data_IF_446383035768
#
_entry.id   IF_446383035768
#
_cell.length_a   1.000
_cell.length_b   1.000
_cell.length_c   1.000
_cell.angle_alpha   90.00
_cell.angle_beta   90.00
_cell.angle_gamma   90.00
#
_symmetry.space_group_name_H-M   'P 1'
#
loop_
_entity.id
_entity.type
_entity.pdbx_description
1 polymer ?
#
# COMPACT_ATOMS: atom_id res chain seq x y z
N UNK A 1 -20.05 18.21 -9.21
CA UNK A 1 -20.08 17.28 -8.49
C UNK A 1 -21.07 16.16 -8.85
N UNK A 2 -20.79 15.58 -9.56
CA UNK A 2 -21.46 13.95 -9.90
C UNK A 2 -22.07 13.32 -8.80
N UNK A 3 -21.47 13.45 -7.64
CA UNK A 3 -21.57 12.66 -6.39
C UNK A 3 -22.71 13.58 -5.58
N UNK A 4 -23.03 14.65 -5.71
CA UNK A 4 -23.31 15.49 -4.74
C UNK A 4 -25.47 15.40 -5.06
N UNK A 5 -25.45 15.44 -6.25
CA UNK A 5 -27.62 15.29 -6.48
C UNK A 5 -27.80 14.25 -6.60
N UNK A 6 -26.61 12.85 -6.13
CA UNK A 6 -27.42 11.44 -6.54
C UNK A 6 -28.61 10.90 -5.06
N UNK A 7 -28.61 9.84 -5.48
CA UNK A 7 -29.80 9.41 -4.01
C UNK A 7 -29.01 7.77 -3.95
N UNK A 8 -28.63 7.79 -2.63
CA UNK A 8 -28.57 6.29 -2.15
C UNK A 8 -29.69 5.66 -1.47
N UNK A 9 -29.34 4.35 -1.47
CA UNK A 9 -30.21 3.83 -0.38
C UNK A 9 -29.74 3.36 0.42
N UNK A 10 -30.16 2.79 1.64
CA UNK A 10 -29.22 2.47 2.63
C UNK A 10 -30.22 1.31 3.78
N UNK A 11 -30.14 0.15 4.47
CA UNK A 11 -30.74 -0.71 4.53
C UNK A 11 -29.70 -1.04 6.50
N UNK A 12 -30.77 -1.28 7.63
CA UNK A 12 -29.81 -1.63 8.49
C UNK A 12 -29.24 -2.87 8.57
N UNK A 13 -27.90 -3.28 8.75
CA UNK A 13 -27.36 -4.52 9.25
C UNK A 13 -28.03 -5.27 10.11
N UNK A 14 -27.79 -6.86 9.16
CA UNK A 14 -27.92 -8.12 10.23
C UNK A 14 -27.22 -8.81 10.34
N UNK A 15 -26.96 -9.54 11.27
CA UNK A 15 -25.91 -10.17 12.35
C UNK A 15 -25.93 -11.68 11.26
N UNK A 16 -24.81 -12.31 10.67
CA UNK A 16 -25.11 -13.88 10.21
C UNK A 16 -25.86 -14.74 11.29
N UNK A 17 -26.94 -14.95 11.02
CA UNK A 17 -27.52 -16.33 11.59
C UNK A 17 -27.57 -17.75 10.85
N UNK A 18 -27.86 -18.67 11.39
CA UNK A 18 -27.97 -19.69 10.98
C UNK A 18 -29.21 -20.02 10.39
N UNK A 19 -30.02 -19.27 10.14
CA UNK A 19 -31.27 -19.11 9.70
C UNK A 19 -31.86 -17.30 9.46
N UNK A 20 -30.95 -16.80 7.93
CA UNK A 20 -31.06 -15.54 7.99
C UNK A 20 -32.78 -15.57 6.87
N UNK A 21 -33.51 -14.71 7.83
CA UNK A 21 -34.84 -14.70 7.12
C UNK A 21 -35.01 -13.43 6.48
N UNK A 22 -33.89 -12.18 7.14
CA UNK A 22 -34.44 -10.76 6.90
C UNK A 22 -32.71 -10.48 6.27
N UNK A 23 -31.95 -11.02 5.41
CA UNK A 23 -31.08 -11.14 4.60
C UNK A 23 -31.60 -10.42 3.10
N UNK A 24 -31.00 -9.00 3.04
CA UNK A 24 -31.05 -8.59 2.06
C UNK A 24 -29.75 -8.22 1.05
N UNK A 25 -30.36 -8.13 -0.77
CA UNK A 25 -29.04 -7.75 -1.37
C UNK A 25 -29.36 -6.53 -2.03
N UNK A 26 -28.41 -5.88 -2.54
CA UNK A 26 -29.04 -5.21 -3.62
C UNK A 26 -27.41 -5.70 -4.72
N UNK A 27 -28.04 -5.83 -6.16
CA UNK A 27 -27.45 -6.38 -7.15
C UNK A 27 -26.75 -5.31 -8.02
N UNK A 28 -26.17 -5.00 -8.81
CA UNK A 28 -25.68 -4.47 -10.26
C UNK A 28 -24.94 -5.71 -11.58
N UNK A 29 -25.92 -5.71 -12.15
CA UNK A 29 -25.88 -6.71 -13.31
C UNK A 29 -25.23 -6.01 -14.20
N UNK A 30 -23.87 -5.79 -14.98
CA UNK A 30 -23.99 -5.12 -16.42
C UNK A 30 -23.94 -5.54 -17.72
N UNK A 31 -24.15 -4.69 -18.12
CA UNK A 31 -24.08 -5.36 -19.95
C UNK A 31 -23.06 -4.92 -20.70
N UNK A 32 -22.05 -6.32 -20.70
CA UNK A 32 -20.95 -5.79 -21.12
C UNK A 32 -20.66 -5.74 -22.50
N UNK A 33 -19.68 -4.81 -22.94
CA UNK A 33 -19.51 -4.95 -24.80
C UNK A 33 -18.73 -5.88 -25.30
N UNK A 34 -17.99 -6.23 -24.36
CA UNK A 34 -16.77 -7.94 -24.53
C UNK A 34 -16.65 -8.51 -23.43
N UNK A 35 -15.95 -9.65 -23.95
CA UNK A 35 -15.12 -10.20 -22.76
C UNK A 35 -13.54 -9.98 -22.28
N UNK A 36 -13.72 -9.62 -21.35
CA UNK A 36 -12.44 -9.17 -21.09
C UNK A 36 -12.26 -8.71 -19.35
N UNK A 37 -11.03 -8.03 -19.08
CA UNK A 37 -10.76 -7.69 -17.64
C UNK A 37 -11.22 -5.84 -17.56
N UNK A 38 -12.32 -6.10 -16.19
CA UNK A 38 -12.81 -4.88 -16.22
C UNK A 38 -12.30 -4.49 -14.65
N UNK A 39 -12.17 -3.52 -14.35
CA UNK A 39 -11.93 -2.89 -13.20
C UNK A 39 -13.33 -2.50 -12.62
N UNK A 40 -13.68 -3.02 -11.33
CA UNK A 40 -14.63 -2.56 -10.27
C UNK A 40 -14.44 -1.90 -9.25
N UNK A 41 -15.41 -0.51 -9.29
CA UNK A 41 -15.63 0.03 -8.32
C UNK A 41 -17.36 0.40 -7.62
N UNK A 42 -16.95 0.54 -6.48
CA UNK A 42 -18.36 0.71 -5.65
C UNK A 42 -18.25 2.16 -5.57
N UNK A 43 -19.67 3.03 -5.18
CA UNK A 43 -19.97 4.16 -4.72
C UNK A 43 -21.23 3.95 -3.49
N UNK A 44 -20.99 4.35 -2.85
CA UNK A 44 -21.99 4.83 -1.81
C UNK A 44 -22.28 6.11 -0.50
N UNK A 45 -22.52 6.27 0.15
CA UNK A 45 -22.68 7.65 0.85
C UNK A 45 -22.17 7.33 2.26
N UNK A 46 -20.91 7.53 2.65
CA UNK A 46 -20.78 7.43 4.15
C UNK A 46 -21.78 8.28 4.86
N UNK A 47 -22.31 7.69 5.81
CA UNK A 47 -24.03 8.26 6.89
C UNK A 47 -23.08 8.15 8.53
N UNK A 48 -23.79 8.74 9.14
CA UNK A 48 -22.91 8.68 10.40
C UNK A 48 -22.98 7.35 11.66
N UNK A 49 -23.95 6.27 10.52
CA UNK A 49 -24.36 4.81 11.23
C UNK A 49 -23.99 3.64 10.52
N UNK A 50 -23.11 4.59 9.37
CA UNK A 50 -22.27 3.59 8.52
C UNK A 50 -21.21 2.22 9.60
N UNK A 51 -21.02 1.52 8.64
CA UNK A 51 -20.19 0.13 9.03
C UNK A 51 -18.98 0.10 8.47
N UNK A 52 -18.04 -0.45 9.10
CA UNK A 52 -16.83 -1.02 8.71
C UNK A 52 -16.32 -1.78 7.66
N UNK A 53 -17.32 -2.47 7.85
CA UNK A 53 -16.99 -3.69 7.00
C UNK A 53 -18.45 -4.55 5.96
N UNK A 54 -19.31 -3.46 5.43
CA UNK A 54 -20.10 -3.31 4.39
C UNK A 54 -19.95 -4.57 3.53
N UNK A 55 -20.19 -6.07 3.39
CA UNK A 55 -19.52 -6.63 2.37
C UNK A 55 -20.32 -6.48 0.92
N UNK A 56 -19.54 -6.54 0.08
CA UNK A 56 -19.55 -6.91 -1.47
C UNK A 56 -18.95 -7.95 -1.94
N UNK A 57 -19.53 -8.43 -2.77
CA UNK A 57 -19.52 -9.94 -3.70
C UNK A 57 -19.13 -9.89 -5.08
N UNK A 58 -17.99 -9.83 -5.50
CA UNK A 58 -17.88 -9.39 -6.90
C UNK A 58 -17.92 -11.20 -7.49
N UNK A 59 -19.06 -11.40 -8.70
CA UNK A 59 -18.75 -13.09 -9.47
C UNK A 59 -18.17 -12.12 -10.56
N UNK A 60 -17.40 -13.19 -10.91
CA UNK A 60 -16.66 -13.11 -12.26
C UNK A 60 -16.36 -14.74 -12.42
N UNK A 61 -15.78 -14.70 -13.92
CA UNK A 61 -15.17 -15.65 -14.19
C UNK A 61 -14.53 -16.83 -13.60
N UNK A 62 -13.88 -16.27 -12.74
CA UNK A 62 -12.76 -16.55 -11.66
C UNK A 62 -13.41 -17.48 -10.35
N UNK A 63 -15.00 -17.13 -10.38
CA UNK A 63 -15.79 -17.43 -9.10
C UNK A 63 -16.02 -16.42 -8.42
N UNK A 64 -15.99 -16.12 -7.04
CA UNK A 64 -16.14 -15.05 -6.34
C UNK A 64 -15.88 -14.52 -5.46
N UNK A 65 -15.47 -13.02 -5.37
CA UNK A 65 -14.38 -12.57 -4.49
C UNK A 65 -15.34 -11.52 -3.89
N UNK A 66 -15.03 -12.15 -2.54
CA UNK A 66 -15.76 -11.41 -0.89
C UNK A 66 -14.87 -9.87 -0.65
N UNK A 67 -15.27 -9.02 -0.70
CA UNK A 67 -14.54 -7.73 -0.03
C UNK A 67 -15.72 -6.89 1.51
N UNK A 68 -14.75 -6.86 2.30
CA UNK A 68 -15.52 -5.93 3.61
C UNK A 68 -15.07 -4.25 3.23
N UNK A 69 -16.07 -3.89 3.05
CA UNK A 69 -15.57 -2.17 2.27
C UNK A 69 -15.92 -1.32 3.83
N UNK A 70 -14.88 -0.34 4.23
CA UNK A 70 -15.54 0.45 5.37
C UNK A 70 -16.16 1.73 4.49
N UNK A 71 -17.42 1.90 4.90
CA UNK A 71 -18.46 2.77 4.43
C UNK A 71 -18.62 3.98 5.36
N UNK A 72 -17.62 3.95 6.50
CA UNK A 72 -17.50 5.02 7.31
C UNK A 72 -16.60 6.41 6.87
N UNK A 73 -15.82 5.52 5.85
CA UNK A 73 -15.18 6.73 4.96
C UNK A 73 -14.82 6.41 3.31
N UNK A 74 -14.85 7.44 2.45
CA UNK A 74 -14.50 7.05 1.27
C UNK A 74 -15.84 7.43 0.22
N UNK A 75 -16.90 7.78 0.73
CA UNK A 75 -18.38 8.40 0.40
C UNK A 75 -18.10 9.04 0.02
N UNK A 76 -19.25 9.25 -1.01
CA UNK A 76 -19.38 10.01 -1.91
C UNK A 76 -18.03 10.20 -3.19
N UNK A 77 -17.40 9.34 -3.48
CA UNK A 77 -16.51 9.00 -4.76
C UNK A 77 -16.54 7.37 -5.09
N UNK A 78 -15.76 6.98 -5.83
CA UNK A 78 -15.54 5.37 -6.84
C UNK A 78 -14.25 4.77 -5.94
N UNK A 79 -14.77 3.54 -5.16
CA UNK A 79 -13.76 2.94 -4.12
C UNK A 79 -13.60 1.76 -4.83
N UNK A 80 -12.01 1.69 -5.56
CA UNK A 80 -12.09 0.06 -6.57
C UNK A 80 -12.00 -0.88 -5.41
N UNK A 81 -12.66 -2.13 -6.19
CA UNK A 81 -12.41 -3.40 -5.66
C UNK A 81 -11.43 -4.45 -6.15
N UNK A 82 -11.32 -3.93 -7.46
CA UNK A 82 -10.34 -5.13 -8.59
C UNK A 82 -10.34 -5.18 -9.96
N UNK A 83 -9.98 -5.71 -10.59
CA UNK A 83 -9.92 -6.09 -11.51
C UNK A 83 -9.84 -7.10 -11.63
N UNK A 84 -11.20 -8.13 -12.71
CA UNK A 84 -11.67 -9.47 -12.87
C UNK A 84 -12.52 -9.63 -14.44
N UNK A 85 -12.20 -10.53 -15.37
CA UNK A 85 -11.87 -11.25 -16.07
C UNK A 85 -13.92 -11.72 -16.22
N UNK A 86 -14.55 -10.79 -17.05
CA UNK A 86 -15.93 -10.89 -17.13
C UNK A 86 -16.18 -11.46 -18.55
N UNK A 87 -17.38 -12.45 -19.70
CA UNK A 87 -18.02 -12.21 -20.50
C UNK A 87 -18.73 -11.20 -20.94
N UNK A 88 -19.33 -10.82 -22.01
CA UNK A 88 -19.62 -10.25 -22.95
C UNK A 88 -21.15 -10.70 -22.75
N UNK A 89 -22.00 -9.29 -22.90
CA UNK A 89 -23.64 -9.41 -22.40
C UNK A 89 -24.11 -9.38 -20.80
N UNK A 90 -25.19 -9.83 -20.51
CA UNK A 90 -25.70 -9.58 -19.16
C UNK A 90 -25.44 -11.29 -18.65
N UNK A 91 -24.45 -11.33 -17.81
CA UNK A 91 -24.85 -12.46 -17.02
C UNK A 91 -24.75 -12.51 -15.43
N UNK A 92 -25.53 -13.62 -14.92
CA UNK A 92 -26.35 -13.87 -14.01
C UNK A 92 -24.91 -14.15 -13.24
N UNK A 93 -23.51 -14.56 -13.52
CA UNK A 93 -22.36 -15.04 -12.68
C UNK A 93 -21.15 -13.82 -12.64
N UNK A 94 -22.05 -12.64 -13.60
CA UNK A 94 -20.92 -11.73 -13.55
C UNK A 94 -21.44 -9.83 -13.46
N UNK A 95 -21.66 -10.03 -11.59
CA UNK A 95 -22.25 -8.68 -11.17
C UNK A 95 -21.47 -8.83 -9.69
N UNK A 96 -22.09 -7.13 -9.54
CA UNK A 96 -21.38 -7.15 -8.13
C UNK A 96 -23.04 -7.05 -7.04
N UNK A 97 -22.67 -7.40 -5.33
CA UNK A 97 -23.45 -7.68 -5.23
C UNK A 97 -23.11 -7.37 -3.76
N UNK A 98 -23.77 -6.48 -2.84
CA UNK A 98 -23.90 -5.25 -1.43
C UNK A 98 -24.90 -6.77 -0.55
N UNK A 99 -24.44 -6.71 0.07
CA UNK A 99 -25.53 -7.97 1.48
C UNK A 99 -25.66 -6.53 2.92
N UNK A 100 -26.67 -6.96 3.03
CA UNK A 100 -26.92 -6.25 4.39
C UNK A 100 -26.23 -6.91 5.59
N UNK A 101 -25.86 -8.22 5.68
CA UNK A 101 -24.66 -8.84 6.57
C UNK A 101 -23.54 -8.21 7.23
N UNK A 102 -23.48 -7.54 8.17
CA UNK A 102 -22.28 -6.86 8.94
C UNK A 102 -22.39 -7.55 10.57
N UNK A 103 -20.43 -7.29 11.18
CA UNK A 103 -20.51 -7.76 12.49
C UNK A 103 -20.95 -6.42 13.11
N UNK A 104 -21.28 -5.11 13.13
CA UNK A 104 -21.34 -4.52 13.47
C UNK A 104 -23.06 -3.85 13.63
N UNK A 105 -23.41 -3.61 14.10
CA UNK A 105 -25.26 -2.81 14.02
C UNK A 105 -24.65 -1.26 13.35
N UNK A 106 -25.42 -1.57 12.68
CA UNK A 106 -25.57 0.01 11.75
C UNK A 106 -26.15 0.49 10.19
N UNK A 107 -25.88 0.99 9.03
CA UNK A 107 -26.43 0.70 8.19
C UNK A 107 -25.58 0.44 7.05
N UNK A 108 -25.85 -0.10 5.88
CA UNK A 108 -25.18 -0.43 4.68
C UNK A 108 -25.68 0.48 3.99
N UNK A 109 -25.06 1.53 2.63
CA UNK A 109 -24.89 2.22 1.72
C UNK A 109 -25.26 1.78 0.02
N UNK A 110 -25.59 2.04 -0.94
CA UNK A 110 -25.68 1.00 -2.30
C UNK A 110 -26.43 2.72 -2.90
N UNK A 111 -25.41 2.36 -3.29
CA UNK A 111 -25.25 3.49 -4.40
C UNK A 111 -25.87 3.01 -6.00
N UNK A 112 -23.78 3.22 -6.54
CA UNK A 112 -23.79 2.68 -8.14
C UNK A 112 -22.69 1.97 -7.99
N UNK A 113 -22.53 0.68 -9.24
CA UNK A 113 -21.37 0.11 -9.56
C UNK A 113 -20.95 0.29 -10.46
N UNK A 114 -19.44 0.64 -11.09
CA UNK A 114 -19.07 0.79 -12.30
C UNK A 114 -17.75 -0.37 -12.38
N UNK A 115 -18.31 -0.76 -13.90
CA UNK A 115 -17.35 -1.90 -14.41
C UNK A 115 -16.75 -1.27 -15.69
N UNK A 116 -15.19 -1.15 -15.49
CA UNK A 116 -14.77 -0.80 -16.28
C UNK A 116 -14.58 0.78 -16.34
N UNK A 117 -13.98 1.51 -17.29
CA UNK A 117 -13.46 3.01 -17.53
C UNK A 117 -12.33 3.17 -16.51
N UNK A 118 -11.71 4.20 -16.35
CA UNK A 118 -10.61 4.48 -15.33
C UNK A 118 -9.02 3.76 -15.62
N UNK A 119 -8.86 2.79 -16.74
CA UNK A 119 -8.02 2.38 -17.30
C UNK A 119 -7.58 3.15 -17.97
N UNK A 120 -6.34 2.99 -18.13
CA UNK A 120 -5.43 4.44 -18.88
C UNK A 120 -5.39 4.69 -20.47
N UNK A 121 -6.94 5.57 -20.81
CA UNK A 121 -6.88 6.14 -22.07
C UNK A 121 -6.68 7.77 -22.40
N UNK A 122 -6.26 8.40 -21.09
CA UNK A 122 -5.42 9.55 -21.32
C UNK A 122 -4.06 9.29 -22.60
N UNK A 123 -3.93 10.08 -23.46
CA UNK A 123 -2.68 9.93 -24.22
C UNK A 123 -1.98 11.03 -23.69
N UNK A 124 -0.58 10.48 -23.18
CA UNK A 124 0.54 11.17 -22.68
C UNK A 124 1.63 11.64 -23.66
N UNK A 125 2.35 11.89 -24.36
CA UNK A 125 3.57 11.81 -25.34
C UNK A 125 2.58 10.98 -26.60
N UNK A 126 1.49 11.03 -26.78
CA UNK A 126 1.19 10.19 -27.87
C UNK A 126 0.91 9.22 -27.35
N UNK A 127 0.98 8.38 -26.21
CA UNK A 127 0.45 6.89 -25.40
C UNK A 127 -0.30 6.90 -24.52
N UNK A 128 -0.76 5.49 -24.48
CA UNK A 128 -2.10 5.39 -23.52
C UNK A 128 -1.42 4.45 -22.02
N UNK A 129 -1.61 4.12 -21.69
CA UNK A 129 -0.54 3.80 -20.49
C UNK A 129 -1.49 2.04 -20.26
N UNK A 130 -2.50 1.68 -20.65
CA UNK A 130 -3.19 1.09 -20.33
C UNK A 130 -3.97 0.61 -18.78
N UNK A 131 -3.14 1.62 -17.88
CA UNK A 131 -3.54 0.91 -16.21
C UNK A 131 -4.86 1.46 -15.88
N UNK A 132 -5.07 0.87 -14.87
CA UNK A 132 -5.84 1.58 -13.93
C UNK A 132 -5.69 3.37 -13.82
N UNK A 133 -6.54 4.11 -14.08
CA UNK A 133 -7.09 5.41 -14.07
C UNK A 133 -5.72 5.98 -12.73
N UNK A 134 -6.29 5.79 -11.28
CA UNK A 134 -5.86 5.88 -10.33
C UNK A 134 -3.75 5.74 -10.36
N UNK A 135 -3.33 4.66 -10.86
CA UNK A 135 -2.17 4.23 -11.31
C UNK A 135 -1.30 5.71 -12.33
N UNK A 136 -1.94 6.15 -13.33
CA UNK A 136 -1.82 7.27 -14.30
C UNK A 136 -0.92 8.55 -13.75
N UNK A 137 -1.49 8.79 -12.64
CA UNK A 137 -0.90 10.05 -11.89
C UNK A 137 -1.50 10.24 -10.42
N UNK A 138 -0.93 11.21 -10.05
CA UNK A 138 -1.66 11.86 -8.40
C UNK A 138 -3.13 12.18 -8.67
N UNK A 139 -3.36 13.24 -9.47
CA UNK A 139 -4.62 14.04 -9.81
C UNK A 139 -5.48 12.76 -10.28
N UNK A 140 -5.45 11.81 -10.53
CA UNK A 140 -6.48 10.23 -10.46
C UNK A 140 -6.16 9.94 -9.77
N UNK A 141 -5.03 9.42 -9.05
CA UNK A 141 -5.03 8.86 -7.43
C UNK A 141 -5.74 9.31 -6.11
N UNK A 142 -5.75 10.95 -6.23
CA UNK A 142 -6.46 11.92 -5.76
C UNK A 142 -8.16 11.87 -5.64
N UNK A 143 -8.10 11.69 -7.40
CA UNK A 143 -9.48 11.65 -7.62
C UNK A 143 -10.29 10.23 -6.87
N UNK A 144 -9.55 9.40 -7.17
CA UNK A 144 -9.77 8.08 -6.49
C UNK A 144 -10.11 7.58 -5.02
N UNK A 145 -9.40 8.59 -3.88
CA UNK A 145 -9.32 8.57 -2.79
C UNK A 145 -10.34 9.62 -2.27
N UNK A 146 -11.09 10.06 -2.96
CA UNK A 146 -12.29 10.45 -2.94
C UNK A 146 -11.64 12.41 -2.14
N UNK A 147 -11.18 12.63 -3.22
CA UNK A 147 -10.56 14.13 -2.71
C UNK A 147 -11.35 15.33 -3.27
N UNK A 148 -11.64 16.32 -3.08
CA UNK A 148 -12.66 17.69 -3.07
C UNK A 148 -11.46 17.67 -4.88
N UNK A 149 -12.57 18.09 -5.31
CA UNK A 149 -12.49 18.55 -7.22
C UNK A 149 -11.20 19.32 -7.04
N UNK A 150 -11.18 20.57 -6.04
CA UNK A 150 -10.14 21.49 -6.15
C UNK A 150 -8.92 21.44 -5.61
N UNK A 151 -8.80 20.38 -5.21
CA UNK A 151 -7.05 19.23 -4.85
C UNK A 151 -6.54 18.77 -5.97
N UNK A 152 -7.58 18.33 -6.88
CA UNK A 152 -7.02 17.43 -8.12
C UNK A 152 -7.33 17.82 -9.35
N UNK A 153 -7.99 19.35 -9.34
CA UNK A 153 -8.37 20.12 -11.19
C UNK A 153 -8.30 21.24 -9.99
N UNK A 154 -7.19 21.97 -9.75
CA UNK A 154 -6.65 23.14 -9.52
C UNK A 154 -7.20 24.27 -10.35
N UNK A 155 -6.61 23.60 -12.14
CA UNK A 155 -7.05 24.43 -13.41
C UNK A 155 -8.22 23.83 -13.92
N UNK A 156 -8.92 23.27 -13.43
CA UNK A 156 -10.42 22.94 -13.81
C UNK A 156 -10.45 21.99 -15.19
N UNK A 157 -9.74 20.85 -15.06
CA UNK A 157 -8.95 20.18 -15.75
C UNK A 157 -8.53 20.48 -17.39
N UNK A 158 -8.69 21.90 -17.21
CA UNK A 158 -7.80 22.25 -18.77
C UNK A 158 -6.58 22.06 -19.11
N UNK A 159 -5.74 21.88 -17.83
CA UNK A 159 -4.12 21.37 -17.94
C UNK A 159 -4.32 20.23 -17.17
N UNK A 160 -3.99 18.87 -17.83
CA UNK A 160 -4.10 17.78 -17.14
C UNK A 160 -2.47 17.70 -16.66
N UNK A 161 -1.44 17.91 -17.57
CA UNK A 161 -0.23 17.61 -16.62
C UNK A 161 0.10 18.94 -15.41
N UNK A 162 -0.76 19.82 -15.59
CA UNK A 162 -0.34 21.35 -14.46
C UNK A 162 -1.07 20.43 -13.13
N UNK A 163 -2.67 20.36 -13.70
CA UNK A 163 -2.90 19.76 -11.98
C UNK A 163 -2.61 18.58 -11.77
N UNK A 164 -1.99 17.36 -12.36
CA UNK A 164 -1.08 16.41 -12.09
C UNK A 164 -0.61 16.56 -10.81
N UNK A 165 0.56 17.71 -11.56
CA UNK A 165 1.82 18.35 -10.34
C UNK A 165 1.42 18.84 -9.25
N UNK A 166 0.54 19.81 -9.35
CA UNK A 166 -0.17 20.53 -8.21
C UNK A 166 -0.98 19.27 -7.40
N UNK A 167 -1.36 18.67 -8.02
CA UNK A 167 -2.32 17.94 -6.61
C UNK A 167 -1.35 16.71 -5.50
N UNK A 168 -0.05 16.86 -6.26
CA UNK A 168 1.03 15.88 -5.11
C UNK A 168 1.25 16.87 -3.87
N UNK A 169 1.27 18.12 -4.14
CA UNK A 169 1.32 19.28 -2.86
C UNK A 169 0.05 19.52 -2.47
N UNK A 170 -1.00 19.50 -3.59
CA UNK A 170 -2.13 19.83 -3.01
C UNK A 170 -2.85 18.79 -1.56
N UNK A 171 -2.75 17.63 -2.28
CA UNK A 171 -3.10 16.17 -1.07
C UNK A 171 -2.37 16.34 0.00
N UNK A 172 -0.95 17.00 0.29
CA UNK A 172 -0.38 17.47 1.40
C UNK A 172 -1.36 18.48 1.99
N UNK A 173 -1.68 19.79 1.31
CA UNK A 173 -1.59 20.74 2.26
C UNK A 173 -3.21 20.25 2.64
N UNK A 174 -4.21 19.43 1.47
CA UNK A 174 -5.55 19.15 2.25
C UNK A 174 -5.94 18.06 3.21
N UNK A 175 -4.59 17.21 3.61
CA UNK A 175 -4.17 16.15 4.44
C UNK A 175 -4.26 17.05 5.80
N UNK A 176 -2.95 18.08 5.73
CA UNK A 176 -2.00 18.60 6.93
C UNK A 176 -3.53 19.36 7.07
N UNK A 177 -3.72 20.19 6.57
CA UNK A 177 -4.00 21.93 6.89
C UNK A 177 -2.90 22.76 7.45
N UNK A 178 -3.34 23.79 8.57
CA UNK A 178 -2.62 24.60 9.36
C UNK A 178 -1.37 24.02 10.00
N UNK A 179 0.01 24.54 9.57
CA UNK A 179 1.03 24.20 10.11
C UNK A 179 1.86 25.62 10.51
N UNK A 180 2.92 25.52 11.44
CA UNK A 180 3.67 26.35 11.60
C UNK A 180 4.72 27.02 10.43
N UNK A 181 4.43 26.83 9.48
CA UNK A 181 5.05 27.35 8.18
C UNK A 181 3.91 27.71 6.94
N UNK A 182 2.43 27.30 7.20
CA UNK A 182 1.43 27.88 6.89
C UNK A 182 0.30 27.96 7.39
N UNK A 183 0.40 29.07 8.24
CA UNK A 183 -0.80 29.07 9.33
C UNK A 183 -2.06 29.21 9.18
N UNK A 184 -2.65 29.57 7.58
CA UNK A 184 -4.04 29.92 7.46
C UNK A 184 -4.28 28.61 5.92
N UNK A 185 -3.31 27.75 6.14
CA UNK A 185 -3.93 26.77 4.78
C UNK A 185 -4.94 26.02 5.56
N UNK A 186 -6.35 26.04 5.46
CA UNK A 186 -7.17 24.86 5.50
C UNK A 186 -7.12 23.56 4.67
N UNK A 187 -7.56 21.95 5.78
CA UNK A 187 -7.42 20.64 5.72
C UNK A 187 -7.99 20.36 7.03
N UNK A 188 -7.76 18.73 6.61
CA UNK A 188 -7.76 17.78 7.76
C UNK A 188 -7.60 17.40 8.90
N UNK A 189 -6.77 18.52 9.30
CA UNK A 189 -6.10 18.43 10.56
C UNK A 189 -5.23 17.18 10.65
N UNK A 190 -4.71 15.83 9.75
CA UNK A 190 -4.10 15.18 9.69
C UNK A 190 -2.32 15.61 10.21
N UNK A 191 -1.68 14.93 11.50
CA UNK A 191 -1.08 14.92 11.81
C UNK A 191 0.34 14.48 10.66
N UNK A 192 0.53 15.55 9.67
CA UNK A 192 1.91 15.09 9.04
C UNK A 192 3.31 15.80 9.25
N UNK A 193 4.00 15.05 9.59
CA UNK A 193 5.51 15.82 10.25
C UNK A 193 6.57 16.18 9.20
N UNK A 194 6.27 15.64 7.95
CA UNK A 194 6.93 15.62 6.73
C UNK A 194 6.40 15.05 5.05
N UNK A 195 7.01 15.12 4.26
CA UNK A 195 6.36 14.99 3.25
C UNK A 195 8.16 14.47 2.55
N UNK A 196 7.50 13.58 1.21
CA UNK A 196 8.91 13.46 0.45
C UNK A 196 8.61 12.88 -0.51
N UNK A 197 9.25 13.32 -1.66
CA UNK A 197 8.76 12.82 -3.49
C UNK A 197 10.13 12.01 -3.70
N UNK A 198 9.95 10.90 -3.98
CA UNK A 198 10.27 10.27 -4.74
C UNK A 198 10.25 9.91 -6.01
N UNK A 199 11.82 10.29 -6.71
CA UNK A 199 11.63 10.46 -8.45
C UNK A 199 12.53 10.06 -8.98
N UNK A 200 12.59 9.61 -10.36
CA UNK A 200 13.63 8.69 -10.96
C UNK A 200 14.17 10.14 -11.92
N UNK A 201 15.57 10.31 -12.22
CA UNK A 201 15.83 11.45 -12.67
C UNK A 201 15.94 11.12 -14.47
N UNK A 202 15.91 11.69 -15.21
CA UNK A 202 16.38 11.81 -16.63
C UNK A 202 17.51 12.34 -17.12
N UNK A 203 18.18 11.72 -17.50
CA UNK A 203 19.33 11.84 -18.29
C UNK A 203 20.66 10.97 -18.42
N UNK A 204 21.51 10.71 -19.42
CA UNK A 204 22.66 9.28 -19.33
C UNK A 204 24.02 9.97 -19.59
N UNK A 205 24.84 8.95 -18.81
CA UNK A 205 26.32 9.26 -18.93
C UNK A 205 26.95 8.99 -20.06
N UNK A 206 28.00 9.86 -20.73
CA UNK A 206 28.17 9.72 -21.91
C UNK A 206 29.20 8.24 -21.90
N UNK A 207 29.56 7.87 -20.46
CA UNK A 207 30.48 6.41 -20.10
C UNK A 207 30.28 5.22 -19.66
N UNK A 208 28.72 5.18 -19.61
CA UNK A 208 28.11 4.75 -18.42
C UNK A 208 28.09 4.39 -17.33
N UNK A 209 28.67 5.43 -16.82
CA UNK A 209 29.09 5.75 -15.28
C UNK A 209 27.64 6.11 -14.67
N UNK A 210 27.70 5.50 -13.30
CA UNK A 210 26.40 6.03 -12.50
C UNK A 210 26.28 7.41 -12.36
N UNK A 211 25.23 7.94 -12.63
CA UNK A 211 24.30 8.92 -12.14
C UNK A 211 24.36 9.50 -11.14
N UNK A 212 23.47 8.03 -10.27
CA UNK A 212 23.12 8.08 -8.67
C UNK A 212 22.27 8.88 -8.08
N UNK A 213 22.21 9.38 -6.72
CA UNK A 213 21.08 9.91 -6.30
C UNK A 213 21.36 11.60 -6.07
N UNK A 214 20.22 11.89 -5.62
CA UNK A 214 20.04 13.85 -6.13
C UNK A 214 19.03 14.21 -4.66
N UNK A 215 19.25 14.91 -3.73
CA UNK A 215 18.72 14.85 -2.72
C UNK A 215 18.16 16.64 -3.15
N UNK A 216 16.84 17.19 -3.63
CA UNK A 216 16.13 18.77 -3.56
C UNK A 216 15.47 18.80 -2.60
N UNK A 217 15.80 20.31 -2.18
CA UNK A 217 14.88 21.19 -0.95
C UNK A 217 14.78 21.80 -1.62
N UNK A 218 13.95 22.95 -0.54
CA UNK A 218 13.78 24.37 -0.73
C UNK A 218 14.26 25.44 0.45
N UNK A 219 15.01 26.56 0.77
CA UNK A 219 15.40 27.38 1.75
C UNK A 219 14.23 28.50 1.31
N UNK A 220 13.46 28.63 0.43
CA UNK A 220 13.18 29.93 -0.23
C UNK A 220 11.28 29.87 0.50
N UNK A 221 11.08 28.25 0.96
CA UNK A 221 9.67 28.40 1.66
C UNK A 221 9.66 29.15 3.15
N UNK A 222 8.55 29.99 3.43
CA UNK A 222 8.61 30.99 5.00
C UNK A 222 9.33 31.52 4.92
N UNK A 223 10.32 32.57 4.08
CA UNK A 223 11.39 32.71 4.32
C UNK A 223 12.60 32.26 4.57
N UNK A 224 12.65 31.26 4.36
CA UNK A 224 14.25 30.48 4.44
C UNK A 224 14.11 29.56 5.40
N UNK A 225 13.49 29.63 6.33
CA UNK A 225 13.19 29.04 7.88
C UNK A 225 13.00 27.37 8.05
N UNK A 226 13.29 26.67 6.62
CA UNK A 226 13.63 25.44 6.51
C UNK A 226 14.95 24.70 6.03
N UNK A 227 15.75 24.24 7.30
CA UNK A 227 16.57 23.08 7.21
C UNK A 227 16.36 22.02 6.95
N UNK A 228 16.18 21.24 5.61
CA UNK A 228 15.89 19.57 6.09
C UNK A 228 17.30 19.02 6.32
N UNK A 229 17.16 17.88 7.30
CA UNK A 229 18.27 17.63 8.04
C UNK A 229 18.44 16.35 7.58
N UNK A 230 18.29 16.06 5.95
CA UNK A 230 18.07 14.99 5.02
C UNK A 230 19.97 14.58 4.91
N UNK A 231 20.99 15.22 5.18
CA UNK A 231 22.08 15.45 4.63
C UNK A 231 22.93 13.90 5.05
N UNK A 232 22.80 13.40 5.81
CA UNK A 232 23.79 12.79 6.90
C UNK A 232 23.61 11.17 6.73
N UNK A 233 22.68 10.34 5.57
CA UNK A 233 22.26 9.46 5.30
C UNK A 233 22.58 8.15 4.32
N UNK A 234 23.05 9.25 3.21
CA UNK A 234 23.31 8.62 1.91
C UNK A 234 24.50 7.75 2.00
N UNK A 235 25.37 8.15 2.93
CA UNK A 235 26.98 7.93 3.03
C UNK A 235 27.44 6.72 3.36
N UNK A 236 26.67 5.68 4.05
CA UNK A 236 26.77 4.72 4.66
C UNK A 236 26.61 3.03 4.34
N UNK A 237 26.24 3.65 3.19
CA UNK A 237 26.18 2.03 2.80
C UNK A 237 27.44 1.76 1.47
N UNK A 238 27.96 0.52 1.91
CA UNK A 238 28.60 -0.24 0.85
C UNK A 238 28.50 -0.38 -0.39
N UNK A 239 27.96 0.08 -1.20
CA UNK A 239 27.55 -0.12 -2.47
C UNK A 239 28.07 1.06 -3.16
N UNK A 240 28.48 0.66 -4.84
CA UNK A 240 28.72 1.47 -5.53
C UNK A 240 28.33 2.99 -6.08
N UNK A 241 27.66 3.47 -5.12
CA UNK A 241 26.55 4.47 -5.57
C UNK A 241 27.06 5.85 -5.34
N UNK A 242 26.43 6.75 -6.52
CA UNK A 242 26.75 8.07 -6.39
C UNK A 242 25.75 8.84 -5.82
N UNK A 243 26.37 9.49 -5.07
CA UNK A 243 25.78 10.77 -4.42
C UNK A 243 26.33 11.98 -5.01
N UNK A 244 25.25 12.85 -5.77
CA UNK A 244 25.23 14.17 -6.43
C UNK A 244 25.26 15.10 -5.42
N UNK A 245 25.56 16.32 -5.26
CA UNK A 245 25.59 17.76 -4.50
C UNK A 245 24.04 17.36 -4.24
N UNK A 246 23.46 17.90 -3.17
CA UNK A 246 22.06 18.33 -2.61
C UNK A 246 22.22 19.67 -3.38
N UNK A 247 20.91 19.82 -3.75
CA UNK A 247 20.14 21.21 -4.97
C UNK A 247 19.46 21.99 -3.44
N UNK A 248 19.26 23.22 -3.81
CA UNK A 248 18.42 24.10 -3.28
C UNK A 248 17.59 25.20 -4.51
N UNK A 249 16.31 24.09 -4.59
CA UNK A 249 15.64 24.23 -6.06
C UNK A 249 14.00 24.45 -5.48
N UNK A 250 13.36 25.55 -6.30
CA UNK A 250 11.87 26.15 -6.02
C UNK A 250 11.43 25.10 -7.21
N UNK A 251 11.00 24.25 -6.41
CA UNK A 251 10.27 22.73 -7.15
C UNK A 251 8.60 23.31 -6.60
N UNK A 252 7.80 22.70 -7.44
CA UNK A 252 6.25 22.64 -6.75
C UNK A 252 5.75 22.22 -5.21
N UNK A 253 6.78 20.40 -5.43
CA UNK A 253 6.77 19.24 -4.43
C UNK A 253 7.38 19.54 -3.15
N UNK A 254 8.72 21.14 -3.17
CA UNK A 254 9.84 21.35 -1.98
C UNK A 254 8.81 22.92 -1.43
N UNK A 255 7.82 23.29 -2.28
CA UNK A 255 8.07 24.51 -2.12
C UNK A 255 6.46 25.04 -1.42
N UNK A 256 5.93 24.37 -1.94
CA UNK A 256 4.21 24.05 -1.87
C UNK A 256 3.42 23.38 -0.63
N UNK A 257 4.19 22.24 -0.32
CA UNK A 257 3.49 21.68 1.04
C UNK A 257 3.63 22.44 2.50
N UNK A 258 2.46 22.45 3.32
CA UNK A 258 2.49 22.87 4.24
C UNK A 258 3.55 22.42 5.43
N UNK A 259 4.32 21.22 5.17
CA UNK A 259 5.28 20.51 5.76
C UNK A 259 6.71 20.46 5.08
N UNK A 260 7.10 20.38 6.17
CA UNK A 260 9.31 19.90 5.48
C UNK A 260 8.85 19.08 4.39
N UNK A 261 10.13 19.33 3.44
CA UNK A 261 9.47 18.33 2.48
C UNK A 261 10.36 18.55 1.75
N UNK A 262 10.63 17.38 1.08
CA UNK A 262 12.25 16.74 0.20
C UNK A 262 11.76 16.01 -1.21
N UNK A 263 12.25 16.40 -2.42
CA UNK A 263 12.32 15.30 -3.14
C UNK A 263 13.90 14.75 -3.37
N UNK A 264 13.77 13.36 -3.61
CA UNK A 264 14.58 12.32 -3.81
C UNK A 264 14.75 11.92 -5.21
N UNK A 265 15.18 12.67 -6.33
CA UNK A 265 16.01 11.97 -7.47
C UNK A 265 16.62 10.15 -7.10
N UNK A 266 16.25 9.34 -7.40
CA UNK A 266 16.89 8.24 -6.83
C UNK A 266 17.78 7.66 -7.88
N UNK A 267 17.52 7.75 -9.01
CA UNK A 267 18.41 7.13 -10.10
C UNK A 267 17.89 7.63 -11.26
N UNK A 268 18.37 7.68 -12.63
CA UNK A 268 17.91 7.97 -13.57
C UNK A 268 17.27 6.92 -14.59
N UNK A 269 16.49 7.15 -14.76
CA UNK A 269 15.56 5.88 -15.62
C UNK A 269 16.16 5.26 -16.94
N UNK A 270 16.52 6.68 -17.64
CA UNK A 270 17.54 6.68 -18.88
C UNK A 270 19.02 6.43 -18.62
N UNK A 271 19.83 5.99 -18.15
CA UNK A 271 21.14 5.70 -17.73
C UNK A 271 21.09 4.22 -17.46
N UNK A 272 22.04 3.50 -18.31
CA UNK A 272 21.93 1.92 -18.30
C UNK A 272 22.57 1.07 -17.27
N UNK A 273 23.49 2.20 -16.43
CA UNK A 273 24.45 1.83 -15.55
C UNK A 273 22.93 2.11 -13.91
N UNK A 274 22.87 2.89 -13.74
CA UNK A 274 21.54 3.04 -12.60
C UNK A 274 20.93 2.29 -12.92
N UNK A 275 20.09 2.04 -14.12
CA UNK A 275 19.04 0.63 -14.14
C UNK A 275 19.56 -0.56 -13.63
N UNK A 276 20.73 -0.98 -14.29
CA UNK A 276 20.87 -2.59 -13.52
C UNK A 276 20.74 -2.76 -12.10
N UNK A 277 21.21 -1.33 -11.32
CA UNK A 277 21.07 -1.46 -9.73
C UNK A 277 19.84 -1.14 -9.65
N UNK A 278 18.85 -0.52 -10.47
CA UNK A 278 17.33 0.00 -10.07
C UNK A 278 16.57 -1.55 -10.45
N UNK A 279 17.12 -2.41 -11.38
CA UNK A 279 15.99 -3.67 -11.31
C UNK A 279 16.82 -4.68 -10.21
N UNK A 280 17.73 -4.50 -9.66
CA UNK A 280 17.99 -5.28 -8.37
C UNK A 280 17.14 -5.26 -7.19
N UNK A 281 16.88 -6.45 -6.54
CA UNK A 281 16.05 -5.98 -5.76
C UNK A 281 16.44 -5.81 -4.14
N UNK A 282 17.63 -6.59 -3.94
CA UNK A 282 19.00 -6.22 -2.81
C UNK A 282 19.15 -4.43 -3.06
N UNK A 283 19.86 -4.05 -4.01
CA UNK A 283 19.29 -2.70 -3.90
C UNK A 283 18.24 -1.63 -3.60
N UNK A 284 16.89 -2.38 -4.17
CA UNK A 284 15.81 -1.59 -3.61
C UNK A 284 15.44 -1.84 -2.13
N UNK A 285 15.92 -2.77 -1.47
CA UNK A 285 15.68 -2.85 -0.48
C UNK A 285 16.66 -2.35 0.73
N UNK A 286 18.07 -2.17 0.33
CA UNK A 286 18.98 -1.50 0.53
C UNK A 286 18.65 0.47 0.89
N UNK A 287 18.17 0.78 -0.38
CA UNK A 287 17.90 2.58 -0.45
C UNK A 287 16.70 2.27 0.52
N UNK A 288 15.39 1.31 0.26
CA UNK A 288 14.31 2.18 0.93
C UNK A 288 14.26 1.62 2.49
N UNK A 289 15.85 1.14 2.95
CA UNK A 289 15.91 0.94 4.54
C UNK A 289 16.93 2.17 4.37
N UNK A 290 17.37 2.78 3.64
CA UNK A 290 18.52 4.11 4.13
C UNK A 290 17.67 5.23 4.07
N UNK A 291 16.37 5.29 3.60
CA UNK A 291 15.16 6.39 3.15
C UNK A 291 14.76 5.77 4.73
N UNK A 292 14.00 4.93 5.12
CA UNK A 292 13.42 4.63 6.12
C UNK A 292 14.67 5.45 7.60
N UNK A 293 15.67 5.02 7.30
CA UNK A 293 16.53 5.38 8.58
C UNK A 293 16.67 6.73 8.52
N UNK A 294 16.41 7.47 7.51
CA UNK A 294 16.87 9.22 7.53
C UNK A 294 15.62 9.72 8.05
N UNK A 295 14.18 9.50 7.44
CA UNK A 295 13.02 9.77 8.14
C UNK A 295 13.05 9.43 9.48
N UNK A 296 13.31 8.19 10.30
CA UNK A 296 13.37 7.44 11.48
C UNK A 296 14.54 8.92 12.32
N UNK A 297 14.83 9.30 11.92
CA UNK A 297 16.37 10.15 12.64
C UNK A 297 15.41 10.93 12.41
N UNK A 298 15.14 11.70 11.43
CA UNK A 298 14.26 13.32 11.55
C UNK A 298 13.81 13.08 12.93
N UNK A 299 12.54 12.03 12.36
CA UNK A 299 11.02 12.39 12.95
C UNK A 299 11.50 12.11 14.86
N UNK A 300 12.65 11.40 14.99
CA UNK A 300 13.12 11.07 16.42
C UNK A 300 14.08 12.39 17.07
N UNK A 301 14.38 12.84 16.65
CA UNK A 301 15.30 14.25 16.67
C UNK A 301 14.11 15.58 16.95
N UNK A 302 12.98 15.27 16.23
CA UNK A 302 12.28 16.83 16.43
C UNK A 302 11.50 16.58 17.84
N UNK A 303 11.07 15.02 17.87
CA UNK A 303 10.27 14.81 19.29
C UNK A 303 11.07 14.46 20.11
N UNK A 304 12.43 14.50 20.40
CA UNK A 304 13.77 13.95 21.25
C UNK A 304 13.31 12.92 21.65
N UNK A 305 12.98 11.69 20.95
CA UNK A 305 12.67 10.22 20.99
C UNK A 305 14.13 9.47 20.37
N UNK A 306 14.20 8.74 21.55
CA UNK A 306 15.51 7.64 21.09
C UNK A 306 15.11 7.05 19.38
N UNK A 307 16.14 7.07 18.99
CA UNK A 307 16.41 6.57 17.69
C UNK A 307 17.05 4.97 17.55
N UNK A 308 15.85 3.96 17.14
CA UNK A 308 15.75 2.65 17.54
C UNK A 308 14.86 2.16 15.78
N UNK A 309 15.90 1.39 14.76
CA UNK A 309 15.47 1.12 13.86
C UNK A 309 14.88 -0.21 14.02
N UNK A 310 13.70 -0.16 13.16
CA UNK A 310 13.32 -1.90 13.26
C UNK A 310 14.34 -2.90 12.75
N UNK A 311 13.67 -4.16 13.53
CA UNK A 311 14.82 -5.24 12.86
C UNK A 311 15.04 -5.56 11.35
N UNK A 312 16.02 -6.15 10.67
CA UNK A 312 15.85 -7.36 9.51
C UNK A 312 15.12 -8.21 9.45
N UNK A 313 14.25 -8.47 8.37
CA UNK A 313 13.84 -9.78 8.15
C UNK A 313 14.41 -10.86 8.74
N UNK A 314 13.77 -12.00 9.23
CA UNK A 314 14.48 -13.25 9.01
C UNK A 314 14.80 -13.82 8.23
N UNK A 315 15.71 -14.44 8.01
CA UNK A 315 16.19 -15.93 7.42
C UNK A 315 16.12 -17.05 7.39
N UNK A 316 16.86 -18.16 6.67
CA UNK A 316 16.51 -19.42 6.81
C UNK A 316 15.14 -19.49 7.44
N UNK A 317 13.99 -19.26 7.34
CA UNK A 317 12.73 -19.34 7.38
C UNK A 317 12.04 -21.10 6.99
N UNK A 318 11.67 -21.93 7.85
CA UNK A 318 11.36 -23.46 7.75
C UNK A 318 10.65 -24.10 8.55
N UNK A 319 9.75 -25.05 7.60
CA UNK A 319 8.88 -25.64 8.19
C UNK A 319 9.07 -27.08 8.24
N UNK A 320 8.95 -28.07 9.22
CA UNK A 320 8.64 -29.30 9.32
C UNK A 320 7.50 -30.09 9.67
N UNK A 321 7.27 -31.27 9.33
CA UNK A 321 6.56 -32.00 10.34
C UNK A 321 7.62 -32.65 11.87
N UNK A 322 6.69 -32.50 13.42
CA UNK A 322 7.61 -32.69 14.11
C UNK A 322 7.01 -33.97 14.70
N UNK A 323 7.86 -34.56 15.58
CA UNK A 323 8.24 -35.70 16.09
C UNK A 323 6.95 -35.93 16.68
N UNK A 324 6.04 -35.08 17.17
CA UNK A 324 4.51 -35.70 17.93
C UNK A 324 3.43 -35.34 17.12
N UNK A 325 2.53 -36.19 16.75
CA UNK A 325 1.41 -36.56 16.07
C UNK A 325 0.43 -34.82 15.73
N UNK A 326 0.28 -34.18 14.02
CA UNK A 326 -0.04 -33.18 13.84
C UNK A 326 0.57 -31.97 14.49
N UNK A 327 1.92 -31.70 14.85
CA UNK A 327 2.72 -30.70 14.98
C UNK A 327 3.71 -30.22 13.82
N UNK A 328 3.71 -28.84 13.81
CA UNK A 328 4.41 -28.44 12.97
C UNK A 328 5.67 -27.72 13.97
N UNK A 329 6.73 -28.03 13.14
CA UNK A 329 7.84 -26.90 13.70
C UNK A 329 8.72 -25.72 12.72
N UNK A 330 8.54 -24.91 13.24
CA UNK A 330 8.83 -23.38 12.25
C UNK A 330 10.29 -23.15 12.98
N UNK A 331 11.27 -22.70 12.41
CA UNK A 331 12.48 -22.43 12.75
C UNK A 331 13.08 -21.30 11.80
N UNK A 332 13.72 -20.09 12.06
CA UNK A 332 14.08 -19.60 11.66
C UNK A 332 15.69 -18.91 12.21
N UNK A 333 16.52 -18.27 11.22
CA UNK A 333 17.26 -16.88 12.34
C UNK A 333 16.71 -15.46 12.12
N UNK A 334 17.52 -14.87 13.67
CA UNK A 334 17.28 -13.48 13.37
C UNK A 334 18.59 -13.33 12.60
N UNK A 335 18.17 -11.90 12.42
CA UNK A 335 19.39 -11.34 11.63
C UNK A 335 19.71 -9.95 12.19
N UNK A 336 21.29 -9.74 12.63
CA UNK A 336 22.19 -8.85 13.25
C UNK A 336 21.93 -7.51 11.38
N UNK A 337 21.95 -6.41 11.77
CA UNK A 337 22.14 -5.53 10.71
C UNK A 337 23.77 -4.95 11.33
N UNK A 338 24.87 -5.16 10.83
CA UNK A 338 26.25 -4.98 10.98
C UNK A 338 26.20 -3.14 11.11
N UNK A 339 25.48 -2.61 10.88
CA UNK A 339 25.75 -0.86 10.04
C UNK A 339 24.81 -0.20 11.21
N UNK A 340 23.86 -0.99 11.75
CA UNK A 340 22.73 -0.44 12.83
C UNK A 340 22.44 -1.26 14.24
N UNK A 341 23.32 -1.54 14.93
CA UNK A 341 23.27 -2.14 16.26
C UNK A 341 21.78 -2.07 17.36
N UNK A 342 21.12 -0.73 16.78
CA UNK A 342 19.98 -1.10 17.54
C UNK A 342 18.88 -1.60 16.63
N UNK A 343 18.63 -2.25 15.49
CA UNK A 343 18.00 -3.07 14.82
C UNK A 343 17.62 -4.37 15.47
N UNK A 344 18.71 -5.04 16.13
CA UNK A 344 19.04 -5.99 16.53
C UNK A 344 17.64 -6.44 16.86
N UNK A 345 16.73 -7.97 16.79
CA UNK A 345 15.58 -8.89 17.14
C UNK A 345 15.76 -8.92 18.53
N UNK A 346 14.77 -8.79 19.19
CA UNK A 346 14.43 -9.48 20.76
C UNK A 346 13.38 -10.33 20.39
N UNK A 347 12.52 -10.23 19.97
CA UNK A 347 11.20 -10.97 19.68
C UNK A 347 10.68 -11.62 18.37
N UNK A 348 10.12 -12.30 17.86
CA UNK A 348 9.22 -12.66 16.62
C UNK A 348 7.90 -12.27 16.81
N UNK A 349 6.98 -12.54 15.45
CA UNK A 349 5.70 -12.60 15.81
C UNK A 349 5.70 -13.66 14.04
N UNK A 350 5.12 -15.22 14.72
CA UNK A 350 4.22 -16.19 13.91
C UNK A 350 3.25 -15.56 13.95
N UNK A 351 2.88 -14.95 11.89
CA UNK A 351 1.63 -15.04 11.73
C UNK A 351 1.18 -16.49 10.79
N UNK A 352 -0.20 -17.12 11.68
CA UNK A 352 -0.89 -18.11 10.66
C UNK A 352 -2.01 -17.58 9.74
N UNK A 353 -2.21 -18.42 8.83
CA UNK A 353 -3.11 -18.33 7.83
C UNK A 353 -3.51 -19.96 7.71
N UNK A 354 -4.79 -20.05 7.61
CA UNK A 354 -5.71 -21.85 7.73
C UNK A 354 -6.78 -21.25 6.52
N UNK A 355 -5.80 -22.22 5.61
CA UNK A 355 -7.13 -22.48 3.87
C UNK A 355 -6.91 -21.55 3.24
N UNK A 356 -7.76 -20.71 2.49
CA UNK A 356 -7.56 -19.07 2.16
C UNK A 356 -7.90 -18.15 3.02
N UNK A 357 -8.16 -17.70 3.94
CA UNK A 357 -8.11 -17.07 4.78
C UNK A 357 -7.18 -15.87 4.93
N UNK A 358 -7.70 -14.85 5.69
CA UNK A 358 -6.44 -13.51 6.30
C UNK A 358 -5.48 -14.64 7.06
N UNK A 359 -4.21 -13.91 7.54
CA UNK A 359 -3.40 -13.93 8.07
C UNK A 359 -4.16 -13.76 9.78
N UNK A 360 -3.80 -14.09 10.51
CA UNK A 360 -4.24 -14.28 12.15
C UNK A 360 -3.64 -12.56 12.39
N UNK A 361 -3.85 -12.36 14.11
CA UNK A 361 -2.73 -10.97 14.20
C UNK A 361 -1.40 -11.55 15.03
N UNK A 362 -1.13 -12.66 14.86
CA UNK A 362 0.40 -13.44 15.19
C UNK A 362 0.37 -13.95 16.38
N UNK A 363 1.41 -14.23 16.67
CA UNK A 363 1.50 -15.11 18.04
C UNK A 363 2.99 -14.09 18.36
N UNK A 364 3.34 -13.50 19.33
CA UNK A 364 4.67 -13.18 19.96
C UNK A 364 5.25 -14.46 20.36
N UNK A 365 6.91 -14.30 20.36
CA UNK A 365 7.62 -15.12 20.95
C UNK A 365 8.79 -15.14 20.73
N UNK A 366 9.98 -15.39 21.92
CA UNK A 366 11.24 -14.96 22.07
C UNK A 366 12.28 -15.94 21.89
N UNK A 367 11.92 -16.71 21.04
CA UNK A 367 12.78 -18.09 20.70
C UNK A 367 12.41 -17.82 19.22
N UNK A 368 13.83 -18.25 18.51
CA UNK A 368 13.97 -18.15 16.99
C UNK A 368 13.18 -19.65 16.46
N UNK A 369 12.21 -20.48 16.83
CA UNK A 369 10.98 -21.81 17.05
C UNK A 369 10.04 -21.18 17.46
N UNK A 370 9.04 -22.01 16.77
CA UNK A 370 7.60 -21.89 17.00
C UNK A 370 7.51 -23.39 17.05
N UNK A 371 6.22 -23.81 17.97
CA UNK A 371 5.41 -25.54 17.25
C UNK A 371 4.21 -25.08 17.08
N UNK A 372 3.07 -25.48 16.15
CA UNK A 372 2.17 -25.12 16.02
C UNK A 372 0.95 -26.65 15.78
N UNK A 373 0.03 -27.16 16.36
CA UNK A 373 -0.52 -28.09 16.22
C UNK A 373 -1.69 -27.46 15.42
N UNK A 374 -2.05 -28.89 14.13
CA UNK A 374 -2.55 -28.40 12.88
C UNK A 374 -3.54 -29.49 12.75
N UNK A 375 -4.76 -29.04 12.27
CA UNK A 375 -5.71 -30.38 11.43
C UNK A 375 -5.38 -30.92 10.69
N UNK A 376 -5.82 -32.31 9.93
CA UNK A 376 -5.41 -32.62 8.82
C UNK A 376 -6.70 -32.50 8.24
N UNK A 377 -6.04 -32.51 6.56
CA UNK A 377 -6.94 -32.30 5.90
C UNK A 377 -6.96 -30.32 5.46
N UNK A 378 -6.43 -29.55 6.14
CA UNK A 378 -6.19 -28.56 6.13
C UNK A 378 -4.69 -27.95 5.55
N UNK A 379 -4.75 -26.64 4.37
CA UNK A 379 -3.14 -26.11 4.24
C UNK A 379 -3.02 -24.87 5.25
N UNK A 380 -1.87 -24.63 6.23
CA UNK A 380 -1.48 -23.88 6.73
C UNK A 380 -0.25 -23.18 6.25
N UNK A 381 -0.23 -21.92 6.15
CA UNK A 381 0.43 -21.08 5.51
C UNK A 381 1.07 -20.12 6.96
N UNK A 382 2.29 -19.77 6.79
CA UNK A 382 3.24 -19.14 7.70
C UNK A 382 3.79 -17.60 7.00
N UNK A 383 4.37 -16.78 8.04
CA UNK A 383 5.04 -16.09 7.87
C UNK A 383 5.86 -15.66 9.07
N UNK A 384 6.90 -15.09 9.45
CA UNK A 384 7.76 -14.44 10.69
C UNK A 384 8.45 -13.37 10.27
N UNK A 385 7.88 -12.56 11.14
CA UNK A 385 8.80 -11.29 11.80
C UNK A 385 9.42 -11.04 12.64
N UNK A 386 10.77 -9.96 12.56
CA UNK A 386 11.24 -9.88 13.91
C UNK A 386 10.88 -8.49 14.47
N UNK A 387 10.93 -8.28 15.50
CA UNK A 387 10.60 -7.32 16.53
C UNK A 387 12.06 -6.68 17.60
N UNK A 388 11.63 -5.17 17.62
CA UNK A 388 12.60 -4.80 18.82
C UNK A 388 11.48 -3.26 19.00
N UNK A 389 12.14 -2.58 19.75
CA UNK A 389 11.10 -1.07 20.50
C UNK A 389 11.02 -0.36 19.17
N UNK A 390 12.02 -0.38 18.23
CA UNK A 390 11.69 0.51 17.05
C UNK A 390 10.36 -0.50 16.15
N UNK A 391 10.26 -0.98 16.29
CA UNK A 391 9.05 -2.15 15.62
C UNK A 391 9.36 -3.21 15.25
N UNK A 392 8.47 -3.74 13.88
CA UNK A 392 8.44 -5.02 13.17
C UNK A 392 9.12 -4.83 12.23
N UNK A 393 9.82 -6.14 11.61
CA UNK A 393 10.70 -6.09 10.52
C UNK A 393 9.84 -6.23 9.23
N UNK A 394 10.27 -6.24 8.11
CA UNK A 394 8.95 -6.92 6.90
C UNK A 394 9.31 -8.53 6.99
N UNK A 395 7.87 -8.88 6.12
CA UNK A 395 8.04 -10.75 7.08
C UNK A 395 8.93 -11.02 5.90
N UNK A 396 8.99 -12.81 6.58
CA UNK A 396 10.11 -13.60 5.70
C UNK A 396 8.65 -13.68 4.26
N UNK A 397 9.49 -14.92 3.72
CA UNK A 397 8.31 -15.42 2.44
C UNK A 397 7.26 -16.42 3.27
N UNK A 398 6.11 -16.42 2.53
CA UNK A 398 5.28 -17.47 3.05
C UNK A 398 5.45 -18.68 2.89
N UNK A 399 5.67 -19.63 3.50
CA UNK A 399 5.90 -21.02 3.17
C UNK A 399 4.60 -21.25 3.91
N UNK A 400 4.40 -23.01 3.13
CA UNK A 400 3.01 -23.76 3.66
C UNK A 400 3.26 -24.90 4.08
N UNK A 401 2.29 -25.64 4.73
CA UNK A 401 1.91 -26.94 4.89
C UNK A 401 1.11 -27.67 4.91
N UNK A 402 0.67 -29.35 4.24
CA UNK A 402 -0.33 -29.25 4.45
C UNK A 402 -0.23 -30.99 4.63
N UNK A 403 -1.22 -31.69 5.52
CA UNK A 403 -1.03 -32.54 6.45
C UNK A 403 -2.55 -33.75 6.05
N UNK A 404 -2.07 -34.40 5.22
CA UNK A 404 -3.26 -35.90 4.29
C UNK A 404 -4.26 -35.88 5.79
N UNK A 405 -5.45 -36.65 5.32
CA UNK A 405 -6.27 -36.88 6.70
C UNK A 405 -6.04 -38.19 6.33
N UNK A 406 -5.44 -39.03 5.73
CA UNK A 406 -5.01 -40.43 5.70
C UNK A 406 -3.47 -40.22 4.69
N UNK A 407 -2.58 -41.36 5.22
CA UNK A 407 -1.12 -41.45 4.82
C UNK A 407 -0.89 -41.42 4.02
N UNK A 408 -0.18 -40.85 2.83
CA UNK A 408 -0.09 -40.73 1.08
C UNK A 408 1.57 -40.33 1.29
N UNK A 409 2.07 -40.12 0.11
CA UNK A 409 3.30 -40.06 -0.20
C UNK A 409 3.88 -38.75 0.06
N UNK A 410 5.07 -38.48 0.87
CA UNK A 410 5.38 -36.97 1.28
C UNK A 410 6.06 -36.22 -0.23
N UNK A 411 5.61 -34.99 0.09
CA UNK A 411 6.42 -33.94 -1.01
C UNK A 411 7.07 -32.70 -0.36
N UNK A 412 8.34 -33.12 -0.29
CA UNK A 412 9.09 -31.86 0.08
C UNK A 412 9.20 -30.60 -1.28
N UNK A 413 8.17 -29.71 -0.68
CA UNK A 413 9.16 -27.85 -1.32
C UNK A 413 9.84 -27.20 -1.28
N UNK A 414 10.66 -27.11 -1.88
CA UNK A 414 11.85 -26.06 -1.56
C UNK A 414 11.69 -24.67 -2.33
N UNK A 415 11.94 -23.69 -1.63
CA UNK A 415 11.57 -22.45 -2.36
C UNK A 415 13.16 -22.14 -2.88
N UNK A 416 13.69 -22.54 -3.79
CA UNK A 416 15.00 -21.81 -4.07
C UNK A 416 15.48 -20.85 -4.50
N UNK A 417 14.07 -19.60 -4.35
CA UNK A 417 14.45 -18.22 -4.49
C UNK A 417 14.95 -17.30 -3.27
N UNK A 418 15.70 -16.87 -3.69
CA UNK A 418 16.23 -16.33 -2.31
C UNK A 418 15.93 -14.55 -2.93
N UNK A 419 14.97 -14.18 -2.09
CA UNK A 419 14.24 -12.87 -1.84
C UNK A 419 14.96 -11.61 -0.97
N UNK A 420 16.00 -11.73 -0.87
CA UNK A 420 17.05 -10.44 -0.53
C UNK A 420 16.63 -9.28 -0.60
#
# INVERSE_FOLDING_TARGET
NPFTDGTCRFIPTERKKKKNKDQVFAEWVPTLPATGKYAVYVSYQTLPNSVSDAKYLVFHNGGVTEFKVNQKIGGGTWVYLGTFEFDKGNNDYGMVVLSNESSEHGVVCADAVRFGGGMGNIARGGRISGLPRYLEGARYSAQWAGMPYEVYAGRKGENDYTDDINTRSNVINYLSGSSVYNPQQSGLGVPLEMTMALHSDAGCSKTDELIGSLGIYTTDFNNGKLNSGMDRYASSYSLPWTRRSMWNRNYSETRLPATPSTIIELLSHQNFADMQLGHDPNFKFTVGRAIYKGILQFITSQHDKEYIVQPLPVSNFAIQFGKKKNILELSWKGEDDPQEPTARPREYIVYTRIGYGGFDNGTLVSKTSHTVKIEPGLVYSFKVTAVNRGGESFPSEILSAYKAKREQEKVLIINGFDRI
#
